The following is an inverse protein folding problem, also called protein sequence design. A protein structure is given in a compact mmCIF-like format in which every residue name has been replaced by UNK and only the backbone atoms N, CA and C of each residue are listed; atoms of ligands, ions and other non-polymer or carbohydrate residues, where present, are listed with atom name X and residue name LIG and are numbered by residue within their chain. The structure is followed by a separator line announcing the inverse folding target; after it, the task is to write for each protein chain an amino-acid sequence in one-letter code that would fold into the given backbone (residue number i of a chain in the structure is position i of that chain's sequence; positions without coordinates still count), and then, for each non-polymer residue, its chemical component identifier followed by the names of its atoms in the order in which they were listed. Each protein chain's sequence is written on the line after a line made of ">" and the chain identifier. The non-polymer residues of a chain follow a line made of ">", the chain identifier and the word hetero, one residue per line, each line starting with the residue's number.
data_IF_244359527349
#
_entry.id   IF_244359527349
#
_cell.length_a   1.000
_cell.length_b   1.000
_cell.length_c   1.000
_cell.angle_alpha   90.00
_cell.angle_beta   90.00
_cell.angle_gamma   90.00
#
_symmetry.space_group_name_H-M   'P 1'
#
loop_
_entity.id
_entity.type
_entity.pdbx_description
1 polymer ?
#
# COMPACT_ATOMS: atom_id res chain seq x y z
N UNK A 1 -6.75 1.12 -17.61
CA UNK A 1 -7.08 -0.30 -17.89
C UNK A 1 -5.92 -0.64 -18.95
N UNK A 2 -5.41 -1.66 -18.90
CA UNK A 2 -4.09 -1.88 -19.40
C UNK A 2 -4.01 -3.73 -19.78
N UNK A 3 -4.76 -4.15 -20.87
CA UNK A 3 -4.55 -5.63 -21.23
C UNK A 3 -3.39 -6.18 -21.33
N UNK A 4 -2.51 -5.88 -21.27
CA UNK A 4 -1.20 -6.47 -21.32
C UNK A 4 -0.62 -7.16 -19.77
N UNK A 5 -1.66 -6.53 -18.86
CA UNK A 5 -1.54 -6.73 -17.17
C UNK A 5 -2.11 -8.32 -16.79
N UNK A 6 -1.80 -9.33 -16.75
CA UNK A 6 -2.63 -10.62 -16.52
C UNK A 6 -3.49 -10.81 -15.95
N UNK A 7 -3.47 -9.59 -14.53
CA UNK A 7 -4.50 -9.04 -13.42
C UNK A 7 -5.86 -8.52 -13.96
N UNK A 8 -5.76 -7.63 -15.19
CA UNK A 8 -6.73 -7.04 -15.39
C UNK A 8 -7.37 -8.14 -16.39
N UNK A 9 -6.84 -8.83 -17.58
CA UNK A 9 -7.54 -9.78 -17.99
C UNK A 9 -8.66 -10.73 -16.89
N UNK A 10 -7.64 -11.07 -15.83
CA UNK A 10 -8.60 -12.11 -15.49
C UNK A 10 -9.39 -11.23 -14.34
N UNK A 11 -9.47 -10.53 -13.87
CA UNK A 11 -10.28 -9.58 -13.33
C UNK A 11 -11.70 -8.89 -14.15
N UNK A 12 -11.85 -8.92 -15.84
CA UNK A 12 -12.78 -8.50 -16.67
C UNK A 12 -13.51 -10.29 -16.92
N UNK A 13 -12.52 -10.88 -16.86
CA UNK A 13 -13.05 -13.05 -16.79
C UNK A 13 -14.23 -12.89 -15.62
N UNK A 14 -13.64 -12.60 -14.31
CA UNK A 14 -14.44 -12.83 -13.25
C UNK A 14 -15.48 -11.75 -13.06
N UNK A 15 -15.32 -10.87 -13.76
CA UNK A 15 -16.41 -9.61 -13.64
C UNK A 15 -17.85 -10.04 -14.84
N UNK A 16 -17.13 -10.18 -15.89
CA UNK A 16 -17.97 -11.12 -16.98
C UNK A 16 -18.98 -12.12 -16.84
N UNK A 17 -18.43 -12.92 -15.90
CA UNK A 17 -19.05 -14.04 -15.30
C UNK A 17 -19.84 -14.33 -13.79
N UNK A 18 -19.70 -13.28 -13.28
CA UNK A 18 -20.08 -12.96 -12.12
C UNK A 18 -21.66 -12.77 -12.10
N UNK A 19 -22.27 -13.08 -11.12
CA UNK A 19 -23.91 -12.81 -11.28
C UNK A 19 -24.13 -11.28 -10.04
N UNK A 20 -23.39 -11.30 -9.28
CA UNK A 20 -23.72 -10.65 -7.81
C UNK A 20 -22.13 -9.49 -8.34
N UNK A 21 -21.97 -8.45 -8.39
CA UNK A 21 -20.89 -7.41 -8.08
C UNK A 21 -20.81 -6.79 -7.40
N UNK A 22 -20.09 -6.64 -5.86
CA UNK A 22 -19.95 -5.39 -4.67
C UNK A 22 -18.80 -4.63 -5.30
N UNK A 23 -18.94 -3.30 -5.31
CA UNK A 23 -18.66 -1.82 -5.12
C UNK A 23 -18.08 -0.88 -4.50
N UNK A 24 -16.55 -0.69 -3.93
CA UNK A 24 -16.25 0.24 -2.99
C UNK A 24 -16.87 1.20 -2.99
N UNK A 25 -17.12 2.14 -3.91
CA UNK A 25 -17.23 3.27 -4.38
C UNK A 25 -17.74 3.47 -6.08
N UNK A 26 -18.28 4.77 -6.37
CA UNK A 26 -19.10 5.38 -7.38
C UNK A 26 -18.78 4.97 -8.60
N UNK A 27 -17.18 5.20 -8.60
CA UNK A 27 -16.15 4.93 -9.78
C UNK A 27 -16.27 3.82 -10.29
N UNK A 28 -15.93 2.79 -9.41
CA UNK A 28 -16.06 0.88 -9.30
C UNK A 28 -17.05 0.68 -9.69
N UNK A 29 -18.31 0.92 -9.33
CA UNK A 29 -19.44 0.65 -9.70
C UNK A 29 -20.02 1.11 -11.43
N UNK A 30 -19.22 2.51 -11.97
CA UNK A 30 -19.87 2.87 -12.96
C UNK A 30 -18.56 1.59 -14.06
N UNK A 31 -17.77 1.36 -13.91
CA UNK A 31 -16.58 0.53 -14.55
C UNK A 31 -17.52 -0.91 -14.24
N UNK A 32 -18.14 -1.53 -13.42
CA UNK A 32 -18.91 -2.65 -13.15
C UNK A 32 -19.81 -2.50 -14.03
N UNK A 33 -20.88 -1.89 -14.07
CA UNK A 33 -21.75 -1.71 -14.62
C UNK A 33 -21.61 -1.86 -15.94
N UNK A 34 -20.62 -1.19 -16.66
CA UNK A 34 -20.75 -1.27 -18.05
C UNK A 34 -19.79 -2.82 -18.12
N UNK A 35 -19.49 -3.40 -17.48
CA UNK A 35 -17.98 -4.36 -17.85
C UNK A 35 -19.15 -5.95 -17.36
N UNK A 36 -20.28 -5.66 -16.53
CA UNK A 36 -21.34 -6.79 -16.42
C UNK A 36 -21.91 -7.57 -17.34
N UNK A 37 -21.91 -8.73 -17.24
CA UNK A 37 -22.95 -9.17 -18.04
C UNK A 37 -24.66 -8.95 -18.33
N UNK A 38 -25.86 -9.45 -19.45
CA UNK A 38 -26.88 -8.67 -18.33
C UNK A 38 -27.89 -9.36 -17.46
N UNK A 39 -27.23 -10.24 -16.97
CA UNK A 39 -27.93 -10.93 -16.07
C UNK A 39 -27.38 -10.77 -14.51
N UNK A 40 -25.89 -9.65 -14.78
CA UNK A 40 -25.65 -9.39 -13.77
C UNK A 40 -25.91 -8.49 -13.13
N UNK A 41 -25.53 -8.01 -11.51
CA UNK A 41 -26.39 -6.79 -10.23
C UNK A 41 -25.19 -6.58 -9.99
N UNK A 42 -25.07 -5.16 -9.84
CA UNK A 42 -23.84 -4.60 -9.51
C UNK A 42 -24.56 -3.91 -8.15
N UNK A 43 -23.54 -3.93 -7.20
CA UNK A 43 -23.96 -3.02 -5.47
C UNK A 43 -22.89 -2.42 -5.10
N UNK A 44 -23.21 -1.03 -4.80
CA UNK A 44 -22.41 -0.06 -4.30
C UNK A 44 -22.79 -0.70 -2.92
N UNK A 45 -21.09 -1.29 -2.32
CA UNK A 45 -21.31 -1.32 -0.65
C UNK A 45 -20.28 -1.21 0.12
N UNK A 46 -19.69 0.14 -0.34
CA UNK A 46 -18.62 0.84 0.20
C UNK A 46 -17.29 -0.31 0.67
N UNK A 47 -16.41 -0.05 0.87
CA UNK A 47 -14.87 -0.48 0.69
C UNK A 47 -14.89 -1.71 2.73
N UNK A 48 -14.91 -2.81 1.83
CA UNK A 48 -14.88 -3.70 3.45
C UNK A 48 -13.83 -3.66 3.93
N UNK A 49 -12.57 -3.49 3.96
CA UNK A 49 -11.11 -3.03 4.07
C UNK A 49 -11.52 -2.11 5.47
N UNK A 50 -11.97 -1.30 5.15
CA UNK A 50 -12.44 0.16 6.48
C UNK A 50 -13.36 -0.80 7.39
N UNK A 51 -13.79 -1.98 7.18
CA UNK A 51 -14.62 -2.33 8.35
C UNK A 51 -13.44 -3.09 9.44
N UNK A 52 -12.76 -4.10 8.41
CA UNK A 52 -11.80 -4.56 9.09
C UNK A 52 -10.71 -4.18 9.67
N UNK A 53 -10.40 -2.92 9.19
CA UNK A 53 -9.45 -1.79 10.45
C UNK A 53 -10.54 -1.14 11.45
N UNK A 54 -11.69 -1.19 11.03
CA UNK A 54 -12.43 -0.09 12.54
C UNK A 54 -12.67 -1.48 13.58
N UNK A 55 -12.80 -2.54 12.74
CA UNK A 55 -12.16 -3.81 13.91
C UNK A 55 -11.86 -4.18 14.55
N UNK A 56 -10.41 -4.05 14.29
CA UNK A 56 -8.93 -4.32 14.55
C UNK A 56 -8.20 -2.68 15.23
N UNK A 57 -8.97 -1.83 14.94
CA UNK A 57 -8.08 -0.68 15.66
C UNK A 57 -7.51 -0.79 17.01
N UNK A 58 -8.65 -0.87 17.95
CA UNK A 58 -7.98 -0.97 19.22
C UNK A 58 -7.67 -2.24 19.76
N UNK A 59 -7.58 -2.97 18.69
CA UNK A 59 -6.81 -4.38 18.95
C UNK A 59 -5.29 -4.33 18.21
N UNK A 60 -4.55 -2.91 17.72
CA UNK A 60 -3.55 -2.62 17.41
C UNK A 60 -2.19 -2.79 18.17
N UNK A 61 -1.52 -3.44 18.34
CA UNK A 61 0.20 -3.88 18.96
C UNK A 61 0.84 -2.70 18.42
N UNK A 62 2.07 -2.40 19.84
CA UNK A 62 3.55 -1.88 19.54
C UNK A 62 4.08 -3.06 18.93
N UNK A 63 5.01 -2.93 18.37
CA UNK A 63 6.00 -4.17 17.83
C UNK A 63 7.03 -4.51 19.27
N UNK A 64 7.30 -5.69 19.72
CA UNK A 64 8.35 -5.88 20.66
C UNK A 64 9.36 -5.68 20.36
N UNK A 65 10.19 -5.80 18.69
CA UNK A 65 11.32 -5.69 18.51
C UNK A 65 11.42 -4.19 17.96
N UNK A 66 10.97 -3.15 18.62
CA UNK A 66 10.84 -1.85 18.31
C UNK A 66 10.37 -0.82 19.61
N UNK A 67 11.10 -1.55 20.51
CA UNK A 67 10.50 -0.82 22.42
C UNK A 67 10.62 0.88 22.79
N UNK A 68 11.75 1.40 21.79
CA UNK A 68 11.98 2.58 21.68
C UNK A 68 11.64 3.32 20.27
N UNK A 69 10.43 2.77 19.91
CA UNK A 69 10.01 3.62 18.48
C UNK A 69 9.01 4.97 19.10
N UNK A 70 9.25 6.42 18.63
CA UNK A 70 8.64 7.06 19.08
C UNK A 70 7.17 7.07 18.22
N UNK A 71 6.39 7.59 18.68
CA UNK A 71 5.22 7.94 17.34
C UNK A 71 5.21 8.85 16.85
N UNK A 72 4.90 8.98 15.59
CA UNK A 72 5.02 10.18 14.96
C UNK A 72 6.75 10.90 14.14
N UNK A 73 7.42 9.92 14.92
CA UNK A 73 8.96 10.47 14.41
C UNK A 73 9.46 9.46 13.66
N UNK A 74 8.95 8.40 12.82
CA UNK A 74 9.49 7.88 12.01
C UNK A 74 8.59 7.56 10.88
N UNK A 75 8.74 7.15 9.60
CA UNK A 75 8.73 6.20 8.49
C UNK A 75 8.56 5.30 8.10
N UNK A 76 7.71 4.59 7.39
CA UNK A 76 7.21 3.00 7.02
C UNK A 76 7.85 3.21 5.41
N UNK A 77 8.25 2.35 5.17
CA UNK A 77 8.86 1.79 3.52
C UNK A 77 8.61 0.36 3.43
N UNK A 78 7.67 0.08 2.60
CA UNK A 78 7.46 -1.49 1.87
C UNK A 78 7.85 -1.91 0.82
N UNK A 79 8.24 -2.39 0.16
CA UNK A 79 8.61 -3.22 -1.37
C UNK A 79 8.22 -4.56 -1.49
N UNK A 80 7.34 -4.66 -1.99
CA UNK A 80 7.07 -5.97 -2.64
C UNK A 80 6.86 -6.27 -4.07
N UNK A 81 6.85 -4.98 -5.06
CA UNK A 81 6.98 -5.41 -6.44
C UNK A 81 7.96 -5.79 -7.16
N UNK A 82 7.93 -6.78 -7.97
CA UNK A 82 9.37 -7.51 -8.25
C UNK A 82 9.83 -6.01 -9.36
N UNK A 83 9.13 -5.54 -10.10
CA UNK A 83 10.14 -4.98 -10.97
C UNK A 83 10.25 -3.58 -10.16
N UNK A 84 10.38 -3.11 -9.51
CA UNK A 84 11.16 -2.34 -8.88
C UNK A 84 12.25 -2.63 -8.01
N UNK A 85 11.97 -3.93 -7.42
CA UNK A 85 13.19 -4.46 -6.94
C UNK A 85 14.10 -5.19 -7.90
N UNK A 86 13.78 -5.82 -8.96
CA UNK A 86 15.15 -6.01 -10.11
C UNK A 86 15.43 -5.17 -10.54
N UNK A 87 14.78 -3.42 -10.49
CA UNK A 87 15.72 -2.20 -11.32
C UNK A 87 16.61 -2.04 -10.13
N UNK A 88 17.24 -2.63 -9.71
CA UNK A 88 18.26 -2.09 -8.68
C UNK A 88 19.20 -0.56 -8.85
N UNK A 89 19.28 0.09 -9.89
CA UNK A 89 19.85 1.32 -10.27
C UNK A 89 18.57 2.34 -10.24
N UNK A 90 17.46 2.50 -10.46
CA UNK A 90 16.21 3.50 -10.20
C UNK A 90 16.50 3.20 -8.63
N UNK A 91 15.91 1.83 -7.93
CA UNK A 91 16.23 1.52 -6.42
C UNK A 91 17.19 2.45 -5.74
N UNK A 92 18.59 2.05 -6.19
CA UNK A 92 19.51 2.81 -5.33
C UNK A 92 19.00 4.27 -5.30
N UNK A 93 18.92 4.84 -6.57
CA UNK A 93 19.19 5.97 -6.49
C UNK A 93 17.58 6.92 -5.86
N UNK A 94 16.48 5.96 -5.65
CA UNK A 94 15.54 6.56 -5.00
C UNK A 94 15.65 6.34 -3.36
N UNK A 95 16.31 5.29 -3.00
CA UNK A 95 16.67 5.13 -1.75
C UNK A 95 17.76 5.99 -1.03
N UNK A 96 18.89 7.08 -2.02
CA UNK A 96 19.58 7.40 -1.73
C UNK A 96 18.90 8.91 -1.47
N UNK A 97 18.00 9.06 -2.56
CA UNK A 97 16.96 10.63 -2.29
C UNK A 97 16.13 10.27 -1.17
N UNK A 98 15.35 9.02 -0.78
CA UNK A 98 14.82 9.21 0.67
C UNK A 98 16.07 9.77 1.46
N UNK A 99 16.89 9.01 1.88
CA UNK A 99 17.90 9.34 2.80
C UNK A 99 18.01 11.13 2.81
N UNK A 100 18.76 11.47 2.00
CA UNK A 100 19.13 13.14 1.89
C UNK A 100 18.12 13.69 1.60
N UNK A 101 16.34 13.42 1.86
CA UNK A 101 15.25 14.49 2.20
C UNK A 101 14.72 14.30 3.19
N UNK A 102 14.79 13.20 4.21
CA UNK A 102 14.42 12.79 5.53
C UNK A 102 15.10 13.21 6.62
N UNK A 103 16.75 13.19 6.03
CA UNK A 103 17.81 13.49 7.00
C UNK A 103 17.56 12.18 8.18
N UNK A 104 17.41 12.89 9.51
CA UNK A 104 17.79 12.29 10.61
C UNK A 104 16.53 11.64 10.86
N UNK A 105 15.36 11.81 10.32
CA UNK A 105 13.91 10.70 10.30
C UNK A 105 14.40 9.27 10.34
N UNK A 106 14.12 8.31 11.38
CA UNK A 106 14.23 6.94 11.26
C UNK A 106 13.46 6.53 10.42
N UNK A 107 13.81 5.65 9.25
CA UNK A 107 12.65 4.64 8.18
C UNK A 107 12.82 3.10 8.32
N UNK A 108 11.56 3.10 8.76
CA UNK A 108 11.62 1.39 9.27
C UNK A 108 11.07 0.72 8.35
N UNK A 109 11.72 0.08 7.83
CA UNK A 109 11.33 -1.37 6.59
C UNK A 109 10.98 -3.07 6.94
N UNK A 110 9.52 -3.17 7.30
CA UNK A 110 9.81 -4.53 7.46
C UNK A 110 9.70 -5.66 6.28
N UNK A 111 11.10 -6.48 5.79
CA UNK A 111 10.83 -6.75 4.56
C UNK A 111 11.23 -7.93 4.73
N UNK A 112 11.22 -8.43 4.15
CA UNK A 112 11.37 -9.89 3.63
C UNK A 112 12.06 -10.07 2.26
N UNK A 113 12.85 -11.74 2.01
CA UNK A 113 13.26 -12.06 0.75
C UNK A 113 13.87 -11.63 0.27
N UNK A 114 13.65 -11.46 -1.19
CA UNK A 114 14.35 -10.68 -2.33
C UNK A 114 14.17 -8.90 -1.99
N UNK A 115 13.52 -8.28 -1.60
CA UNK A 115 13.08 -7.23 -1.40
C UNK A 115 14.34 -6.49 0.08
N UNK A 116 14.32 -7.49 1.00
CA UNK A 116 15.34 -7.06 1.97
C UNK A 116 16.98 -7.08 1.76
N UNK A 117 17.37 -8.29 1.00
CA UNK A 117 18.46 -8.15 0.56
C UNK A 117 18.57 -7.00 -0.46
N UNK A 118 17.95 -6.91 -1.39
CA UNK A 118 18.46 -5.71 -2.42
C UNK A 118 18.46 -4.33 -1.78
N UNK A 119 17.55 -4.22 -0.75
CA UNK A 119 17.95 -2.95 0.00
C UNK A 119 18.67 -3.02 0.96
N UNK A 120 19.28 -3.81 1.99
CA UNK A 120 20.43 -4.11 2.13
C UNK A 120 21.49 -4.28 1.87
N UNK A 121 21.74 -4.90 0.54
CA UNK A 121 22.97 -4.11 -0.50
C UNK A 121 22.74 -3.02 -1.04
N UNK A 122 22.10 -1.57 -0.88
CA UNK A 122 22.45 -0.59 -1.09
C UNK A 122 22.82 0.09 -0.13
N UNK A 123 23.21 -0.05 0.95
CA UNK A 123 24.05 0.12 2.01
C UNK A 123 22.52 1.56 2.76
N UNK A 124 21.44 1.63 2.42
CA UNK A 124 20.75 2.57 2.74
C UNK A 124 20.91 3.03 4.25
N UNK A 125 20.71 3.79 4.96
CA UNK A 125 20.44 3.93 6.12
C UNK A 125 18.84 3.88 6.66
N UNK A 126 18.61 3.18 6.45
CA UNK A 126 16.91 2.17 6.71
C UNK A 126 17.26 0.85 7.65
N UNK A 127 16.28 1.10 8.88
CA UNK A 127 16.13 0.43 9.47
C UNK A 127 15.54 -1.22 8.88
N UNK A 128 16.26 -2.07 8.77
CA UNK A 128 15.41 -3.22 7.99
C UNK A 128 14.84 -3.66 9.29
N UNK A 129 13.66 -4.50 9.61
CA UNK A 129 13.56 -5.59 10.79
C UNK A 129 12.61 -6.57 9.84
N UNK A 130 12.27 -7.81 10.72
CA UNK A 130 11.38 -9.01 10.32
C UNK A 130 9.87 -8.43 10.27
N UNK A 131 9.13 -9.69 9.67
CA UNK A 131 7.89 -9.08 9.37
C UNK A 131 7.17 -8.94 10.04
N UNK A 132 6.07 -8.32 10.54
CA UNK A 132 5.63 -7.80 11.78
C UNK A 132 4.40 -9.03 11.07
N UNK A 133 3.46 -9.20 12.11
CA UNK A 133 1.94 -9.76 12.53
C UNK A 133 0.78 -8.55 12.11
N UNK A 134 -0.53 -8.81 11.78
CA UNK A 134 -1.34 -7.41 11.15
C UNK A 134 -1.06 -6.84 11.79
N UNK A 135 -1.62 -7.23 13.06
CA UNK A 135 -1.90 -6.11 14.07
C UNK A 135 -0.49 -5.11 14.65
N UNK A 136 0.85 -6.05 14.80
CA UNK A 136 1.88 -4.59 14.75
C UNK A 136 2.12 -3.90 13.65
N UNK A 137 2.03 -4.45 12.25
CA UNK A 137 2.09 -3.77 11.31
C UNK A 137 1.34 -2.82 11.20
N UNK A 138 -0.11 -3.26 11.42
CA UNK A 138 -1.21 -2.10 11.55
C UNK A 138 -0.85 -0.89 12.54
N UNK A 139 0.06 -1.09 13.80
CA UNK A 139 -0.06 -0.20 14.60
C UNK A 139 1.25 0.80 14.42
N UNK A 140 2.30 0.10 13.42
CA UNK A 140 3.49 0.71 13.21
C UNK A 140 2.92 1.71 11.64
N UNK A 141 2.07 1.54 10.70
CA UNK A 141 1.77 2.50 10.19
C UNK A 141 0.90 3.61 10.86
N UNK A 142 -0.33 2.82 11.49
CA UNK A 142 -1.28 3.94 11.97
C UNK A 142 -0.64 4.83 13.01
N UNK A 143 0.76 4.55 13.75
CA UNK A 143 1.51 5.75 14.15
C UNK A 143 2.65 6.33 13.37
N UNK A 144 2.77 5.83 12.19
CA UNK A 144 4.11 6.55 11.63
C UNK A 144 3.86 8.03 11.07
N UNK A 145 4.65 8.84 10.81
CA UNK A 145 5.02 10.37 10.46
C UNK A 145 4.34 10.13 8.68
N UNK A 146 5.17 9.72 8.21
CA UNK A 146 4.56 8.88 6.60
C UNK A 146 5.07 7.49 6.27
N UNK A 147 4.29 7.37 5.58
CA UNK A 147 4.31 5.62 4.59
C UNK A 147 4.59 6.08 2.90
N UNK A 148 5.96 5.25 2.70
CA UNK A 148 6.51 4.91 1.85
C UNK A 148 6.29 3.30 1.04
N UNK A 149 5.61 3.77 0.01
CA UNK A 149 4.88 2.37 -0.57
C UNK A 149 4.56 1.64 -1.86
N UNK A 150 4.77 0.48 -2.33
CA UNK A 150 4.20 0.24 -3.86
C UNK A 150 3.08 -0.50 -3.25
N UNK A 151 2.44 -0.52 -2.58
CA UNK A 151 0.70 -1.54 -2.38
C UNK A 151 -0.20 -0.59 -1.93
N UNK A 152 -0.66 -0.58 -2.82
CA UNK A 152 -2.05 -0.28 -2.48
C UNK A 152 -2.98 -0.47 -1.72
N UNK A 153 -2.95 -1.33 -0.92
CA UNK A 153 -3.67 -1.56 0.10
C UNK A 153 -3.36 -0.88 1.23
N UNK A 154 -1.72 -0.49 1.78
CA UNK A 154 -1.17 0.36 2.45
C UNK A 154 -1.46 1.28 2.22
N UNK A 155 -1.88 1.65 1.13
CA UNK A 155 -1.91 3.72 0.66
C UNK A 155 -3.53 4.07 1.44
N UNK A 156 -4.45 2.65 1.34
CA UNK A 156 -5.76 2.55 2.23
C UNK A 156 -5.67 2.81 3.25
N UNK A 157 -5.19 1.63 3.88
CA UNK A 157 -4.63 2.07 5.48
C UNK A 157 -4.15 3.46 5.56
N UNK A 158 -3.07 3.78 5.03
CA UNK A 158 -2.59 5.13 5.29
C UNK A 158 -3.72 6.05 5.85
N UNK A 159 -4.48 6.08 4.14
CA UNK A 159 -6.25 7.14 4.12
C UNK A 159 -6.31 7.09 5.72
N UNK A 160 -6.72 5.82 5.99
CA UNK A 160 -7.94 5.43 7.05
C UNK A 160 -7.58 6.16 8.61
N UNK A 161 -6.23 6.01 8.04
CA UNK A 161 -5.17 6.54 9.85
C UNK A 161 -4.98 7.89 9.69
N UNK A 162 -4.99 8.88 8.11
CA UNK A 162 -4.88 10.00 7.94
C UNK A 162 -3.20 10.45 8.05
N UNK A 163 -2.52 9.03 8.50
CA UNK A 163 -1.13 9.45 7.44
C UNK A 163 -0.97 9.65 6.21
N UNK A 164 -0.19 10.30 5.79
CA UNK A 164 0.48 11.05 4.68
C UNK A 164 1.11 9.85 4.01
N UNK A 165 0.88 9.22 2.29
CA UNK A 165 1.25 8.28 2.14
C UNK A 165 1.92 8.79 0.58
N UNK A 166 3.15 8.10 0.45
CA UNK A 166 4.02 8.05 -1.20
C UNK A 166 3.91 6.68 -1.68
N UNK A 167 2.90 6.67 -3.08
CA UNK A 167 3.14 5.64 -3.73
C UNK A 167 3.64 5.23 -4.26
N UNK A 168 5.23 4.28 -4.45
CA UNK A 168 5.64 4.28 -5.64
C UNK A 168 5.32 3.87 -6.75
N UNK A 169 4.95 4.46 -7.51
CA UNK A 169 3.89 3.71 -8.46
C UNK A 169 3.46 5.16 -9.35
N UNK A 170 2.95 4.77 -11.00
CA UNK A 170 2.58 6.13 -11.64
C UNK A 170 1.56 5.79 -12.15
N UNK A 171 0.25 4.76 -11.17
CA UNK A 171 -1.49 4.70 -11.27
C UNK A 171 -1.26 3.88 -10.01
N UNK A 172 -2.76 3.98 -9.46
CA UNK A 172 -3.27 3.34 -8.03
C UNK A 172 -4.86 2.91 -8.52
N UNK A 173 -5.35 1.37 -8.43
CA UNK A 173 -6.73 1.32 -8.33
C UNK A 173 -7.69 2.16 -7.14
N UNK A 174 -7.60 2.58 -5.98
CA UNK A 174 -7.29 3.41 -5.03
C UNK A 174 -7.66 4.72 -5.03
N UNK A 175 -8.10 5.43 -6.39
CA UNK A 175 -7.95 7.08 -6.59
C UNK A 175 -8.45 7.34 -5.74
N UNK A 176 -9.36 7.45 -4.71
CA UNK A 176 -10.07 7.77 -3.56
C UNK A 176 -8.91 8.54 -3.18
N UNK A 177 -8.43 7.40 -2.47
CA UNK A 177 -6.85 8.25 -1.67
C UNK A 177 -5.74 9.10 -2.18
N UNK A 178 -5.93 9.05 -3.26
CA UNK A 178 -5.16 10.50 -4.48
C UNK A 178 -6.43 11.55 -4.40
N UNK A 179 -7.50 11.70 -4.49
CA UNK A 179 -8.22 12.29 -4.77
C UNK A 179 -8.87 13.41 -3.08
N UNK A 180 -8.38 12.69 -2.39
CA UNK A 180 -8.39 13.65 -0.79
C UNK A 180 -7.31 13.92 -0.30
N UNK A 181 -6.31 13.84 -1.03
CA UNK A 181 -5.13 14.38 -0.72
C UNK A 181 -4.02 13.88 -0.24
N UNK A 182 -4.39 12.47 0.60
CA UNK A 182 -3.29 11.58 1.80
C UNK A 182 -2.23 10.58 1.24
N UNK A 183 -2.65 10.59 -0.41
CA UNK A 183 -1.76 9.76 -0.80
C UNK A 183 -1.17 10.50 -2.49
N UNK A 184 0.07 10.19 -2.95
CA UNK A 184 0.82 11.34 -3.88
C UNK A 184 1.47 10.05 -4.56
N UNK A 185 1.30 10.07 -5.93
CA UNK A 185 1.82 8.64 -6.93
C UNK A 185 3.33 9.39 -7.26
N UNK A 186 4.26 8.57 -7.04
CA UNK A 186 5.42 9.06 -7.45
C UNK A 186 5.79 7.58 -8.48
N UNK A 187 6.28 7.86 -9.88
CA UNK A 187 6.79 6.45 -10.75
C UNK A 187 7.25 7.32 -12.21
#
# INVERSE_FOLDING_TARGET
>A
FNINMPKEITRLVIDALSVYLFTAGVRSTGIATREQSENSQTYMVGNILMDTLRFNYNRLRKPASLPDICEGEYLVFTLNRRALIADTENLGKMLQTMRETTGDIPIIAPLRGLARKTVENQNACIQIIEPLSYLEFGWLTAHAKGIITDSGNVSEEATFNGVPCITLNNYTEHQETVSVGSNVLVG
#
